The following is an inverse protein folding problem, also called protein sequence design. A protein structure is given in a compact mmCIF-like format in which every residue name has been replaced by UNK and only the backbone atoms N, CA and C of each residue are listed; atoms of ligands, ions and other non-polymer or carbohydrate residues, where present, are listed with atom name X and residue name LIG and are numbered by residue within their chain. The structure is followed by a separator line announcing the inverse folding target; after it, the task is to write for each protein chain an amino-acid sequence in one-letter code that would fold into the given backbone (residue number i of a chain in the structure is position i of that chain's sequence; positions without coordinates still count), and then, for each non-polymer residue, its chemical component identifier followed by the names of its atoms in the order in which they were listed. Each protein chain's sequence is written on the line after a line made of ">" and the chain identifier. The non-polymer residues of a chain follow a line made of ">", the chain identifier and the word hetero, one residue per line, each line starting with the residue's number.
data_IF_315737751800
#
_entry.id   IF_315737751800
#
_cell.length_a   1.000
_cell.length_b   1.000
_cell.length_c   1.000
_cell.angle_alpha   90.00
_cell.angle_beta   90.00
_cell.angle_gamma   90.00
#
_symmetry.space_group_name_H-M   'P 1'
#
loop_
_entity.id
_entity.type
_entity.pdbx_description
1 polymer ?
#
# COMPACT_ATOMS: atom_id res chain seq x y z
N UNK A 1 -39.37 5.43 17.72
CA UNK A 1 -38.32 4.96 17.80
C UNK A 1 -37.53 4.28 16.82
N UNK A 2 -36.63 5.00 16.17
CA UNK A 2 -36.07 4.89 15.14
C UNK A 2 -34.82 4.15 15.38
N UNK A 3 -34.72 3.27 14.83
CA UNK A 3 -33.27 2.89 15.63
C UNK A 3 -32.37 2.95 13.94
N UNK A 4 -31.17 3.56 13.79
CA UNK A 4 -30.38 3.36 13.35
C UNK A 4 -29.50 1.80 13.19
N UNK A 5 -29.35 1.47 12.32
CA UNK A 5 -28.83 0.04 11.70
C UNK A 5 -27.50 0.65 11.01
N UNK A 6 -26.21 0.50 12.00
CA UNK A 6 -25.15 1.19 11.51
C UNK A 6 -24.61 -0.50 10.85
N UNK A 7 -24.93 -0.53 9.22
CA UNK A 7 -23.79 -1.13 8.31
C UNK A 7 -22.19 -0.94 8.64
N UNK A 8 -21.29 -1.64 9.27
CA UNK A 8 -20.02 -1.30 9.46
C UNK A 8 -19.60 -2.18 7.96
N UNK A 9 -19.47 -0.70 7.28
CA UNK A 9 -18.73 -0.76 6.12
C UNK A 9 -16.78 -0.57 5.81
N UNK A 10 -15.77 -1.75 6.00
CA UNK A 10 -14.44 -1.08 6.02
C UNK A 10 -13.81 -0.67 4.76
N UNK A 11 -14.51 0.49 4.44
CA UNK A 11 -14.07 1.51 3.69
C UNK A 11 -13.16 2.66 3.74
N UNK A 12 -12.19 3.20 3.61
CA UNK A 12 -11.29 3.92 3.64
C UNK A 12 -10.91 5.19 2.62
N UNK A 13 -11.25 6.52 3.02
CA UNK A 13 -11.16 7.68 1.96
C UNK A 13 -9.90 7.94 2.24
N UNK A 14 -9.05 8.60 1.33
CA UNK A 14 -7.30 8.60 1.31
C UNK A 14 -7.44 9.99 0.60
N UNK A 15 -6.84 10.88 1.06
CA UNK A 15 -6.71 12.40 0.56
C UNK A 15 -5.32 12.39 -0.55
N UNK A 16 -5.53 11.95 -1.71
CA UNK A 16 -4.38 12.35 -2.65
C UNK A 16 -4.10 13.48 -3.55
N UNK A 17 -3.55 14.45 -2.30
CA UNK A 17 -2.74 15.78 -3.01
C UNK A 17 -2.15 15.59 -2.20
N UNK A 18 -0.39 16.54 -2.90
CA UNK A 18 0.46 17.00 -2.06
C UNK A 18 -0.05 18.02 -1.52
N UNK A 19 1.05 18.49 -0.36
CA UNK A 19 0.59 19.59 0.51
C UNK A 19 0.62 21.01 -0.25
N UNK A 20 -0.69 21.12 -0.13
CA UNK A 20 -0.70 22.88 -1.11
C UNK A 20 -1.03 23.21 0.05
N UNK A 21 -0.73 24.37 0.35
CA UNK A 21 -1.32 25.79 1.77
C UNK A 21 -1.83 26.58 0.55
N UNK A 22 -3.01 26.50 1.47
CA UNK A 22 -4.28 26.98 0.72
C UNK A 22 -4.00 28.37 1.04
N UNK A 23 -3.66 29.67 -0.08
CA UNK A 23 -3.34 30.62 0.26
C UNK A 23 -4.95 31.20 -0.04
N UNK A 24 -5.46 32.25 0.74
CA UNK A 24 -6.70 33.47 0.99
C UNK A 24 -7.63 32.21 0.88
N UNK A 25 -7.86 31.48 2.49
CA UNK A 25 -9.15 30.81 3.10
C UNK A 25 -10.11 32.55 3.68
N UNK A 26 -11.18 32.79 2.58
CA UNK A 26 -11.92 33.58 3.10
C UNK A 26 -12.10 34.55 2.06
N UNK A 27 -11.94 34.40 0.86
CA UNK A 27 -12.74 35.25 -0.24
C UNK A 27 -13.03 34.36 -1.29
N UNK A 28 -14.23 34.74 -1.77
CA UNK A 28 -15.49 34.01 -2.55
C UNK A 28 -15.08 33.33 -3.66
N UNK A 29 -13.67 32.93 -3.96
CA UNK A 29 -13.49 32.55 -5.12
C UNK A 29 -12.53 31.14 -5.06
N UNK A 30 -12.21 30.81 -3.85
CA UNK A 30 -11.70 29.24 -3.70
C UNK A 30 -12.56 28.13 -3.83
N UNK A 31 -12.84 27.87 -4.68
CA UNK A 31 -13.81 26.73 -4.84
C UNK A 31 -12.60 25.03 -5.13
N UNK A 32 -12.50 24.85 -3.80
CA UNK A 32 -11.87 23.34 -3.63
C UNK A 32 -12.66 22.13 -4.35
N UNK A 33 -12.23 21.90 -5.28
CA UNK A 33 -12.45 20.88 -6.07
C UNK A 33 -11.78 19.37 -5.46
N UNK A 34 -12.47 18.31 -4.88
CA UNK A 34 -12.15 17.65 -3.82
C UNK A 34 -12.49 16.46 -5.15
N UNK A 35 -11.25 15.82 -5.07
CA UNK A 35 -11.57 14.97 -6.19
C UNK A 35 -11.49 12.93 -5.23
N UNK A 36 -12.76 12.66 -4.60
CA UNK A 36 -12.39 11.66 -3.92
C UNK A 36 -12.41 10.41 -4.59
N UNK A 37 -11.09 9.48 -4.34
CA UNK A 37 -10.35 8.38 -5.00
C UNK A 37 -11.26 7.20 -4.03
N UNK A 38 -12.04 6.13 -4.41
CA UNK A 38 -12.74 5.31 -3.49
C UNK A 38 -11.41 4.10 -4.03
N UNK A 39 -10.84 3.86 -2.66
CA UNK A 39 -9.87 2.75 -2.68
C UNK A 39 -10.67 1.46 -1.85
N UNK A 40 -10.12 0.23 -2.75
CA UNK A 40 -11.04 -1.01 -2.41
C UNK A 40 -9.70 -2.19 -1.62
N UNK A 41 -10.01 -2.85 -0.32
CA UNK A 41 -9.09 -3.28 -0.20
C UNK A 41 -8.42 -4.66 -0.60
N UNK A 42 -7.77 -4.79 -0.26
CA UNK A 42 -6.67 -6.17 -0.82
C UNK A 42 -5.74 -6.69 -0.03
N UNK A 43 -6.12 -8.16 -0.17
CA UNK A 43 -5.48 -8.99 1.33
C UNK A 43 -4.55 -9.45 0.65
N UNK A 44 -3.04 -9.05 1.44
CA UNK A 44 -1.61 -9.67 0.64
C UNK A 44 -0.88 -10.57 2.05
N UNK A 45 -0.94 -11.62 1.65
CA UNK A 45 0.13 -12.87 2.20
C UNK A 45 1.22 -12.95 1.62
N UNK A 46 2.70 -11.73 2.10
CA UNK A 46 3.79 -12.59 1.70
C UNK A 46 4.64 -13.37 2.26
N UNK A 47 5.81 -14.30 2.03
CA UNK A 47 6.09 -15.05 2.47
C UNK A 47 7.92 -14.30 1.43
N UNK A 48 9.24 -14.68 2.31
CA UNK A 48 10.36 -14.54 2.24
C UNK A 48 11.04 -16.22 1.86
N UNK A 49 11.79 -15.96 1.45
CA UNK A 49 12.50 -17.24 0.74
C UNK A 49 13.50 -17.95 1.95
N UNK A 50 14.11 -18.50 2.28
CA UNK A 50 15.03 -19.51 3.21
C UNK A 50 15.91 -18.14 3.74
N UNK A 51 16.50 -18.30 2.32
CA UNK A 51 18.06 -17.63 1.83
C UNK A 51 17.83 -15.91 1.73
N UNK A 52 16.69 -15.13 1.93
CA UNK A 52 16.83 -13.86 1.75
C UNK A 52 17.64 -13.14 2.78
N UNK A 53 18.27 -12.45 2.04
CA UNK A 53 19.43 -11.10 2.43
C UNK A 53 18.84 -9.98 2.84
N UNK A 54 19.38 -9.14 3.71
CA UNK A 54 19.71 -7.67 4.26
C UNK A 54 18.00 -7.35 4.63
N UNK A 55 17.46 -8.10 5.40
CA UNK A 55 15.98 -7.95 6.53
C UNK A 55 16.73 -6.64 7.61
N UNK A 56 16.05 -5.54 7.87
CA UNK A 56 13.99 -5.72 7.39
C UNK A 56 13.85 -5.06 5.96
N UNK A 57 12.95 -5.66 5.05
CA UNK A 57 12.44 -5.49 4.26
C UNK A 57 11.31 -4.49 4.55
N UNK A 58 11.23 -3.69 4.22
CA UNK A 58 10.24 -2.04 3.98
C UNK A 58 9.25 -2.50 2.59
N UNK A 59 7.89 -2.53 2.88
CA UNK A 59 6.66 -2.36 1.99
C UNK A 59 6.45 -1.00 2.01
N UNK A 60 6.02 -0.62 0.75
CA UNK A 60 5.76 0.79 0.02
C UNK A 60 4.32 0.16 -0.66
N UNK A 61 3.45 1.28 -0.80
CA UNK A 61 2.64 1.31 -1.86
C UNK A 61 2.32 2.74 -2.04
N UNK A 62 1.01 3.38 -2.92
CA UNK A 62 0.79 4.35 -3.34
C UNK A 62 -0.49 5.43 -2.35
N UNK A 63 -0.91 4.32 -2.12
CA UNK A 63 -2.56 4.75 -1.42
C UNK A 63 -2.45 4.02 0.17
N UNK A 64 -1.27 3.01 0.50
CA UNK A 64 -0.84 2.32 2.20
C UNK A 64 -0.20 2.96 2.03
N UNK A 65 0.06 3.66 3.45
CA UNK A 65 0.98 4.13 4.32
C UNK A 65 1.55 2.79 5.42
N UNK A 66 2.42 1.84 5.43
CA UNK A 66 2.96 1.39 6.24
C UNK A 66 4.29 1.98 6.97
N UNK A 67 3.85 1.26 8.51
CA UNK A 67 4.42 1.51 9.48
C UNK A 67 5.62 1.01 9.88
N UNK A 68 7.13 1.00 10.93
CA UNK A 68 7.97 -0.25 10.97
C UNK A 68 7.40 -1.43 11.43
N UNK A 69 6.06 -1.61 12.10
CA UNK A 69 5.82 -2.64 12.80
C UNK A 69 5.04 -3.76 11.40
N UNK A 70 5.24 -3.07 9.72
CA UNK A 70 4.53 -3.82 8.88
C UNK A 70 5.61 -4.49 8.10
N UNK A 71 7.14 -4.15 8.58
CA UNK A 71 8.21 -4.33 7.90
C UNK A 71 8.50 -6.31 8.32
N UNK A 72 9.21 -6.61 6.79
CA UNK A 72 9.59 -8.36 6.89
C UNK A 72 10.83 -8.42 7.31
N UNK A 73 10.88 -9.51 8.28
CA UNK A 73 11.68 -9.30 9.69
C UNK A 73 12.46 -10.95 9.23
N UNK A 74 11.98 -11.44 8.76
CA UNK A 74 12.00 -13.23 9.13
C UNK A 74 11.67 -14.00 8.08
N UNK A 75 12.64 -15.00 7.81
CA UNK A 75 12.14 -15.79 6.09
C UNK A 75 11.47 -16.84 6.82
N UNK A 76 10.92 -17.24 5.96
CA UNK A 76 10.01 -18.59 6.04
C UNK A 76 8.68 -17.94 6.77
N UNK A 77 8.19 -16.75 7.21
CA UNK A 77 6.83 -16.44 8.17
C UNK A 77 6.07 -15.91 7.26
N UNK A 78 4.81 -16.32 7.27
CA UNK A 78 3.81 -15.53 6.20
C UNK A 78 3.52 -14.03 7.16
N UNK A 79 3.73 -13.07 6.43
CA UNK A 79 2.65 -11.57 6.43
C UNK A 79 1.91 -11.68 5.55
N UNK A 80 0.40 -11.51 6.45
CA UNK A 80 -0.50 -10.90 6.49
C UNK A 80 -0.27 -9.32 6.51
N UNK A 81 -1.02 -8.88 5.11
CA UNK A 81 -0.95 -7.41 5.22
C UNK A 81 -2.19 -7.18 4.50
N UNK A 82 -3.07 -6.21 5.05
CA UNK A 82 -4.24 -4.67 4.04
C UNK A 82 -3.80 -4.18 3.35
N UNK A 83 -3.97 -3.50 2.60
CA UNK A 83 -4.02 -2.47 1.03
C UNK A 83 -4.90 -1.78 0.75
N UNK A 84 -4.96 -0.80 0.81
CA UNK A 84 -6.32 -0.63 -0.26
C UNK A 84 -5.66 0.42 -1.12
N UNK A 85 -6.39 0.24 -1.83
CA UNK A 85 -6.06 0.54 -3.54
C UNK A 85 -7.08 0.82 -4.60
N UNK A 86 -6.90 1.69 -5.57
CA UNK A 86 -7.69 2.07 -6.40
C UNK A 86 -7.47 0.79 -6.91
N UNK A 87 -9.02 0.08 -7.95
CA UNK A 87 -8.75 -0.99 -8.38
C UNK A 87 -9.08 -0.67 -10.09
N UNK A 88 -8.95 0.31 -10.61
CA UNK A 88 -9.39 0.78 -11.89
C UNK A 88 -7.57 1.05 -12.21
N UNK A 89 -6.81 1.14 -12.06
CA UNK A 89 -5.49 1.19 -12.31
C UNK A 89 -4.60 0.10 -11.76
N UNK A 90 -3.16 -0.31 -12.03
CA UNK A 90 -2.14 -1.27 -11.87
C UNK A 90 -1.95 -0.46 -10.49
N UNK A 91 -1.14 -1.23 -9.65
CA UNK A 91 -0.83 -0.72 -8.67
C UNK A 91 0.60 -1.60 -8.20
N UNK A 92 1.95 -0.78 -7.81
CA UNK A 92 3.07 -1.06 -7.50
C UNK A 92 3.07 -1.09 -6.26
N UNK A 93 3.36 -2.54 -5.89
CA UNK A 93 4.33 -2.86 -4.29
C UNK A 93 5.55 -2.86 -4.44
N UNK A 94 6.11 -2.02 -3.80
CA UNK A 94 7.44 -2.06 -3.54
C UNK A 94 7.96 -2.25 -2.39
N UNK A 95 9.11 -3.49 -2.37
CA UNK A 95 9.73 -4.19 -1.07
C UNK A 95 11.05 -3.43 -0.93
N UNK A 96 11.91 -2.87 -0.36
CA UNK A 96 12.72 -1.92 -0.59
C UNK A 96 13.88 -2.48 0.76
N UNK A 97 14.82 -3.34 0.42
CA UNK A 97 16.12 -3.15 1.67
C UNK A 97 17.96 -2.65 1.32
N UNK A 98 18.30 -2.52 2.22
CA UNK A 98 19.37 -1.67 2.48
C UNK A 98 20.27 -2.75 2.85
N UNK A 99 21.54 -2.67 1.44
CA UNK A 99 22.61 -3.35 2.13
C UNK A 99 24.07 -2.84 2.78
N UNK A 100 24.72 -3.84 3.15
CA UNK A 100 24.98 -3.84 4.20
C UNK A 100 26.71 -2.65 3.97
N UNK A 101 27.04 -1.97 2.87
CA UNK A 101 27.48 -0.42 1.99
C UNK A 101 26.49 0.76 1.70
N UNK A 102 25.57 0.53 2.77
CA UNK A 102 24.25 1.14 2.33
C UNK A 102 23.61 1.65 1.54
N UNK A 103 23.74 0.98 0.36
CA UNK A 103 23.17 1.07 -1.06
C UNK A 103 21.82 0.26 -0.93
N UNK A 104 20.96 0.77 -1.49
CA UNK A 104 19.68 0.43 -1.24
C UNK A 104 19.38 -1.04 -2.27
N UNK A 105 18.39 -1.88 -2.55
CA UNK A 105 17.90 -2.95 -3.59
C UNK A 105 16.25 -2.77 -3.22
N UNK A 106 15.59 -3.10 -4.51
CA UNK A 106 14.28 -2.75 -4.69
C UNK A 106 13.47 -4.06 -5.12
N UNK A 107 12.58 -4.89 -4.55
CA UNK A 107 12.23 -5.69 -5.57
C UNK A 107 10.35 -4.66 -5.64
N UNK A 108 9.73 -5.21 -6.88
CA UNK A 108 8.26 -4.99 -6.74
C UNK A 108 7.44 -5.92 -7.59
N UNK A 109 6.46 -5.99 -7.07
CA UNK A 109 4.84 -6.69 -7.30
C UNK A 109 4.03 -5.90 -7.84
N UNK A 110 3.30 -6.06 -8.89
CA UNK A 110 2.10 -5.89 -9.57
C UNK A 110 0.49 -5.99 -9.46
N UNK A 111 0.18 -5.66 -9.03
CA UNK A 111 -1.40 -5.96 -8.87
C UNK A 111 -2.13 -5.00 -9.76
N UNK A 112 -2.82 -6.31 -10.80
CA UNK A 112 -3.38 -5.66 -12.37
C UNK A 112 -4.91 -5.33 -11.68
N UNK A 113 -5.00 -3.89 -12.34
CA UNK A 113 -6.64 -3.56 -12.05
C UNK A 113 -7.35 -4.54 -12.18
N UNK A 114 -8.59 -4.92 -11.88
CA UNK A 114 -9.74 -5.27 -11.56
C UNK A 114 -10.99 -4.27 -11.79
N UNK A 115 -12.11 -5.15 -12.33
CA UNK A 115 -13.16 -4.50 -12.28
C UNK A 115 -14.26 -5.41 -11.13
N UNK A 116 -13.70 -6.42 -10.47
CA UNK A 116 -14.12 -6.97 -8.90
C UNK A 116 -14.73 -6.05 -8.31
N UNK A 117 -15.59 -6.40 -7.39
CA UNK A 117 -16.02 -5.82 -6.06
C UNK A 117 -15.75 -6.74 -4.88
N UNK A 118 -15.52 -7.88 -5.21
CA UNK A 118 -14.98 -8.21 -3.88
C UNK A 118 -13.92 -7.89 -3.37
N UNK A 119 -13.57 -8.86 -2.15
CA UNK A 119 -12.11 -8.94 -1.70
C UNK A 119 -10.98 -9.53 -2.80
N UNK A 120 -9.55 -9.04 -3.22
CA UNK A 120 -8.77 -9.33 -3.99
C UNK A 120 -8.06 -9.58 -2.69
N UNK A 121 -7.10 -11.22 -3.24
CA UNK A 121 -6.51 -11.76 -2.25
C UNK A 121 -5.04 -12.05 -3.52
N UNK A 122 -3.82 -11.62 -2.76
CA UNK A 122 -2.31 -11.80 -3.54
C UNK A 122 -1.34 -12.94 -2.81
N UNK A 123 -0.61 -13.77 -3.36
CA UNK A 123 0.11 -14.24 -2.74
C UNK A 123 1.66 -13.98 -3.55
N UNK A 124 2.58 -13.21 -2.67
CA UNK A 124 3.46 -12.72 -3.33
C UNK A 124 4.96 -13.76 -2.52
N UNK A 125 5.33 -13.80 -3.24
CA UNK A 125 6.87 -14.74 -2.64
C UNK A 125 7.92 -13.84 -3.17
N UNK A 126 9.08 -13.60 -2.52
CA UNK A 126 10.30 -12.74 -2.48
C UNK A 126 11.62 -13.58 -2.34
N UNK A 127 12.66 -13.45 -3.25
CA UNK A 127 13.63 -14.47 -3.02
C UNK A 127 14.85 -13.12 -2.95
N UNK A 128 16.18 -13.79 -3.55
CA UNK A 128 17.33 -12.76 -3.61
C UNK A 128 17.01 -12.13 -4.55
N UNK A 129 17.02 -13.31 -5.66
CA UNK A 129 16.81 -12.65 -7.43
C UNK A 129 16.05 -11.64 -7.60
N UNK A 130 15.03 -11.43 -6.56
CA UNK A 130 13.66 -10.43 -6.94
C UNK A 130 14.54 -8.77 -6.93
N UNK A 131 15.16 -8.64 -5.90
CA UNK A 131 15.46 -7.44 -5.64
C UNK A 131 16.81 -7.09 -6.27
N UNK A 132 16.57 -5.79 -7.05
CA UNK A 132 17.95 -4.97 -7.78
C UNK A 132 18.16 -3.93 -6.70
N UNK A 133 19.63 -3.70 -7.85
CA UNK A 133 20.05 -2.57 -7.14
C UNK A 133 19.27 -0.99 -7.43
N UNK A 134 18.86 -0.41 -7.09
CA UNK A 134 18.57 1.55 -7.39
C UNK A 134 19.37 2.45 -7.30
#
# INVERSE_FOLDING_TARGET
>A
MYFLEYEYDESYWNFYQGRIEIQNLGTDTTEVNYNFLHLYPVNLTITLAPDVEFLPIRMGSDFTSFSRNDWLTEPKVPYTRKLNTDKNQEEQIRFTRTKPDGNYQQARFEIPATNTTGPTEFEIYLSNDDFKDI
#
